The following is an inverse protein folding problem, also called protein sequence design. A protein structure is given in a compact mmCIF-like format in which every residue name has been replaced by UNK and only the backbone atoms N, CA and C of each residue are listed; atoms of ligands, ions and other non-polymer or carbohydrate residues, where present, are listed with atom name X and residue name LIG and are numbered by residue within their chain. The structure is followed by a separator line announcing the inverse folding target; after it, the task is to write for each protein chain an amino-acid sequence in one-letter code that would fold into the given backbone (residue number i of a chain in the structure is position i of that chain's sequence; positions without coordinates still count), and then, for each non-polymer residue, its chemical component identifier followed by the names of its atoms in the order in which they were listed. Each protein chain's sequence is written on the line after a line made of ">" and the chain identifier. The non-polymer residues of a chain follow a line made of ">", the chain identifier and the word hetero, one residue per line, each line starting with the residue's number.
data_IF_078788340844
#
_entry.id   IF_078788340844
#
_cell.length_a   1.000
_cell.length_b   1.000
_cell.length_c   1.000
_cell.angle_alpha   90.00
_cell.angle_beta   90.00
_cell.angle_gamma   90.00
#
_symmetry.space_group_name_H-M   'P 1'
#
loop_
_entity.id
_entity.type
_entity.pdbx_description
1 polymer ?
#
# COMPACT_ATOMS: atom_id res chain seq x y z
N UNK A 1 -25.71 1.36 66.82
CA UNK A 1 -24.31 1.20 66.64
C UNK A 1 -24.58 0.86 65.19
N UNK A 2 -24.04 1.40 63.60
CA UNK A 2 -24.48 0.60 62.02
C UNK A 2 -23.57 -0.28 62.03
N UNK A 3 -24.67 -1.59 61.29
CA UNK A 3 -23.36 -2.26 60.69
C UNK A 3 -22.93 -2.08 59.65
N UNK A 4 -21.35 -2.15 59.19
CA UNK A 4 -20.87 -1.54 58.35
C UNK A 4 -20.63 -2.98 56.83
N UNK A 5 -21.39 -2.11 55.95
CA UNK A 5 -21.80 -3.31 55.42
C UNK A 5 -20.55 -3.29 54.05
N UNK A 6 -19.36 -4.24 54.09
CA UNK A 6 -18.31 -4.90 53.57
C UNK A 6 -18.78 -4.76 51.83
N UNK A 7 -18.55 -3.79 50.95
CA UNK A 7 -18.74 -3.78 50.20
C UNK A 7 -17.31 -4.46 49.43
N UNK A 8 -17.72 -5.75 49.51
CA UNK A 8 -16.82 -6.27 48.58
C UNK A 8 -16.12 -6.33 47.21
N UNK A 9 -15.15 -5.34 47.16
CA UNK A 9 -14.33 -4.74 45.49
C UNK A 9 -14.54 -5.98 45.09
N UNK A 10 -15.21 -6.57 44.02
CA UNK A 10 -14.53 -7.22 42.67
C UNK A 10 -13.15 -7.11 42.50
N UNK A 11 -12.18 -7.82 42.39
CA UNK A 11 -10.51 -7.85 42.14
C UNK A 11 -10.94 -7.67 40.33
N UNK A 12 -11.11 -7.35 39.49
CA UNK A 12 -11.01 -7.27 38.05
C UNK A 12 -9.95 -8.14 37.81
N UNK A 13 -9.95 -9.49 37.56
CA UNK A 13 -9.20 -10.00 36.68
C UNK A 13 -8.47 -9.49 35.48
N UNK A 14 -7.42 -9.55 35.43
CA UNK A 14 -6.41 -9.04 34.21
C UNK A 14 -6.75 -9.62 33.06
N UNK A 15 -7.37 -9.01 32.03
CA UNK A 15 -8.46 -10.13 31.04
C UNK A 15 -7.48 -10.61 30.39
N UNK A 16 -6.25 -11.76 30.05
CA UNK A 16 -5.60 -12.47 28.94
C UNK A 16 -5.84 -11.56 27.98
N UNK A 17 -4.53 -10.67 27.14
CA UNK A 17 -4.42 -9.66 26.10
C UNK A 17 -4.62 -10.39 25.23
N UNK A 18 -5.96 -10.38 24.85
CA UNK A 18 -6.43 -11.22 23.04
C UNK A 18 -4.62 -11.13 22.24
N UNK A 19 -4.65 -12.24 21.54
CA UNK A 19 -3.82 -12.63 20.34
C UNK A 19 -4.46 -11.86 19.17
N UNK A 20 -5.43 -11.97 18.97
CA UNK A 20 -5.97 -11.66 17.54
C UNK A 20 -6.38 -10.38 17.84
N UNK A 21 -5.93 -9.68 16.50
CA UNK A 21 -6.11 -8.20 16.50
C UNK A 21 -7.68 -8.25 15.77
N UNK A 22 -8.97 -7.24 15.72
CA UNK A 22 -9.77 -6.91 15.72
C UNK A 22 -9.66 -5.48 15.25
N UNK A 23 -10.92 -4.94 14.69
CA UNK A 23 -11.04 -3.76 13.93
C UNK A 23 -10.13 -2.84 13.24
N UNK A 24 -10.55 -1.83 12.90
CA UNK A 24 -10.00 -0.95 11.57
C UNK A 24 -8.22 -1.19 11.70
N UNK A 25 -7.33 -1.39 13.16
CA UNK A 25 -6.15 -1.12 13.20
C UNK A 25 -5.65 -2.53 13.36
N UNK A 26 -6.29 -3.28 13.10
CA UNK A 26 -5.93 -4.91 13.51
C UNK A 26 -4.65 -5.06 12.27
N UNK A 27 -4.01 -5.02 11.15
CA UNK A 27 -2.93 -4.97 10.36
C UNK A 27 -1.69 -4.28 11.05
N UNK A 28 -2.42 -3.12 11.59
CA UNK A 28 -1.16 -2.42 12.39
C UNK A 28 -0.75 -2.49 13.95
N UNK A 29 -1.44 -2.99 14.24
CA UNK A 29 -1.63 -3.90 15.86
C UNK A 29 -0.49 -4.88 15.68
N UNK A 30 -0.80 -6.22 14.61
CA UNK A 30 0.21 -6.71 13.92
C UNK A 30 1.55 -6.67 13.24
N UNK A 31 1.87 -5.85 12.53
CA UNK A 31 2.85 -5.35 12.35
C UNK A 31 3.94 -4.37 13.46
N UNK A 32 3.05 -3.60 14.53
CA UNK A 32 4.16 -3.47 15.39
C UNK A 32 4.04 -4.34 16.61
N UNK A 33 3.95 -5.63 16.22
CA UNK A 33 4.23 -7.12 17.48
C UNK A 33 2.65 -6.83 18.21
N UNK A 34 1.90 -6.05 18.15
CA UNK A 34 1.10 -6.10 19.99
C UNK A 34 0.16 -7.00 19.40
N UNK A 35 0.00 -7.49 18.72
CA UNK A 35 -1.05 -9.08 18.57
C UNK A 35 -0.30 -9.73 17.36
N UNK A 36 -0.54 -11.52 17.35
CA UNK A 36 0.01 -12.67 16.86
C UNK A 36 -0.60 -12.47 15.34
N UNK A 37 -1.81 -12.13 15.09
CA UNK A 37 -2.90 -12.23 13.54
C UNK A 37 -3.52 -11.56 13.96
N UNK A 38 -4.09 -11.34 12.47
CA UNK A 38 -5.50 -10.75 12.16
C UNK A 38 -6.63 -11.55 12.33
N UNK A 39 -8.21 -11.17 12.59
CA UNK A 39 -8.99 -12.05 12.69
C UNK A 39 -8.74 -12.62 11.48
N UNK A 40 -8.32 -12.37 10.19
CA UNK A 40 -8.28 -13.31 8.92
C UNK A 40 -7.20 -13.85 9.08
N UNK A 41 -6.39 -13.99 10.45
CA UNK A 41 -5.43 -15.03 10.32
C UNK A 41 -4.00 -14.52 9.84
N UNK A 42 -3.87 -13.33 9.29
CA UNK A 42 -2.68 -12.32 8.55
C UNK A 42 -1.74 -12.30 9.56
N UNK A 43 -0.38 -12.32 9.84
CA UNK A 43 0.89 -12.29 11.01
C UNK A 43 1.82 -11.09 10.01
N UNK A 44 2.74 -10.80 10.60
CA UNK A 44 3.60 -9.11 10.54
C UNK A 44 4.53 -9.69 9.29
N UNK A 45 4.22 -11.01 8.79
CA UNK A 45 5.42 -11.66 7.46
C UNK A 45 4.39 -11.38 6.10
N UNK A 46 3.29 -11.43 6.26
CA UNK A 46 2.42 -11.49 5.54
C UNK A 46 1.80 -9.50 5.16
N UNK A 47 2.31 -8.81 5.50
CA UNK A 47 2.20 -7.11 6.22
C UNK A 47 3.09 -6.46 5.86
N UNK A 48 2.69 -5.69 4.78
CA UNK A 48 3.96 -4.68 4.54
C UNK A 48 3.71 -3.28 4.29
N UNK A 49 4.18 -2.08 4.81
CA UNK A 49 4.06 -0.79 4.69
C UNK A 49 3.98 0.01 3.07
N UNK A 50 3.26 0.48 2.82
CA UNK A 50 3.24 0.80 1.56
C UNK A 50 3.80 1.88 1.36
N UNK A 51 4.11 3.28 0.05
CA UNK A 51 4.76 4.61 0.17
C UNK A 51 4.11 5.75 0.64
N UNK A 52 2.49 5.28 0.97
CA UNK A 52 1.73 6.26 1.68
C UNK A 52 1.55 5.93 3.02
N UNK A 53 2.45 4.93 3.62
CA UNK A 53 2.27 4.91 4.99
C UNK A 53 1.06 3.28 5.53
N UNK A 54 0.46 3.04 4.57
CA UNK A 54 -0.62 2.03 4.91
C UNK A 54 0.04 0.62 4.94
N UNK A 55 -0.19 -0.33 6.22
CA UNK A 55 -0.19 -1.36 6.09
C UNK A 55 -1.23 -2.56 5.34
N UNK A 56 -0.60 -2.82 4.21
CA UNK A 56 -1.46 -3.69 3.53
C UNK A 56 -0.75 -5.09 3.50
N UNK A 57 -1.41 -5.89 3.23
CA UNK A 57 -1.12 -7.58 2.49
C UNK A 57 -0.37 -7.30 1.42
N UNK A 58 1.04 -8.36 1.77
CA UNK A 58 1.82 -8.75 0.54
C UNK A 58 1.45 -8.83 -0.74
N UNK A 59 0.55 -10.29 -0.79
CA UNK A 59 -0.35 -10.66 -1.30
C UNK A 59 -0.91 -9.61 -2.24
N UNK A 60 -1.75 -8.69 -1.60
CA UNK A 60 -2.56 -7.50 -2.22
C UNK A 60 -1.82 -6.42 -3.04
N UNK A 61 -0.84 -6.40 -2.30
CA UNK A 61 0.45 -5.62 -2.67
C UNK A 61 0.99 -6.01 -4.08
N UNK A 62 1.21 -7.54 -4.48
CA UNK A 62 1.54 -8.40 -5.27
C UNK A 62 0.97 -8.26 -6.93
N UNK A 63 -1.10 -8.32 -6.26
CA UNK A 63 -1.52 -8.42 -7.03
C UNK A 63 -2.25 -7.56 -7.73
N UNK A 64 -1.78 -6.12 -7.00
CA UNK A 64 -2.11 -4.97 -7.86
C UNK A 64 -1.23 -4.43 -8.64
N UNK A 65 0.06 -4.83 -8.21
CA UNK A 65 1.56 -4.81 -9.83
C UNK A 65 1.23 -5.67 -10.68
N UNK A 66 0.40 -6.97 -10.56
CA UNK A 66 0.51 -7.95 -11.37
C UNK A 66 -1.39 -7.24 -12.04
N UNK A 67 -1.81 -6.26 -11.72
CA UNK A 67 -3.31 -6.03 -12.63
C UNK A 67 -2.53 -5.35 -13.82
N UNK A 68 -3.98 -6.31 -15.00
CA UNK A 68 -3.81 -5.50 -16.16
C UNK A 68 -3.57 -3.88 -16.45
N UNK A 69 -4.41 -3.07 -15.62
CA UNK A 69 -4.12 -1.63 -15.77
C UNK A 69 -2.48 -0.98 -15.23
N UNK A 70 -2.01 -1.51 -13.84
CA UNK A 70 -0.66 -1.39 -13.68
C UNK A 70 0.46 -2.20 -15.07
N UNK A 71 0.07 -3.02 -15.60
CA UNK A 71 0.97 -3.78 -16.97
C UNK A 71 0.67 -2.16 -18.15
N UNK A 72 0.13 -1.92 -17.91
CA UNK A 72 -0.65 -0.85 -19.19
C UNK A 72 -0.16 0.54 -18.55
N UNK A 73 0.18 0.78 -17.62
CA UNK A 73 1.31 1.87 -17.00
C UNK A 73 2.10 1.94 -17.08
N UNK A 74 2.99 0.56 -16.56
CA UNK A 74 4.45 0.64 -16.40
C UNK A 74 4.89 0.69 -18.19
N UNK A 75 4.01 -0.23 -18.91
CA UNK A 75 4.38 -0.23 -20.30
C UNK A 75 4.76 1.06 -21.24
N UNK A 76 3.61 2.00 -20.81
CA UNK A 76 3.55 3.34 -21.25
C UNK A 76 5.06 3.90 -20.50
N UNK A 77 5.02 4.17 -19.29
CA UNK A 77 6.13 4.83 -18.26
C UNK A 77 7.21 4.27 -19.24
N UNK A 78 7.55 2.88 -19.19
CA UNK A 78 8.90 2.40 -19.85
C UNK A 78 9.26 2.82 -21.25
N UNK A 79 7.95 3.01 -22.34
CA UNK A 79 7.94 3.09 -23.84
C UNK A 79 8.50 4.95 -23.67
N UNK A 80 8.20 5.39 -22.54
CA UNK A 80 8.06 6.94 -22.30
C UNK A 80 9.56 7.60 -22.13
N UNK A 81 10.33 6.70 -21.00
CA UNK A 81 11.68 6.82 -20.97
C UNK A 81 12.23 6.29 -22.33
N UNK A 82 12.51 5.50 -22.89
CA UNK A 82 13.03 5.57 -23.67
C UNK A 82 12.79 6.09 -24.95
N UNK A 83 11.76 6.40 -25.04
CA UNK A 83 11.49 7.59 -26.36
C UNK A 83 12.39 9.17 -26.24
N UNK A 84 11.97 9.35 -24.75
CA UNK A 84 13.29 11.01 -24.61
C UNK A 84 14.41 10.32 -24.50
N UNK A 85 14.72 9.32 -23.84
CA UNK A 85 16.39 9.01 -24.30
C UNK A 85 17.06 9.04 -25.71
N UNK A 86 15.98 8.35 -26.27
CA UNK A 86 16.04 8.42 -27.77
C UNK A 86 16.04 9.73 -28.74
N UNK A 87 14.77 10.58 -28.05
CA UNK A 87 15.32 12.21 -28.54
C UNK A 87 16.76 12.74 -28.28
N UNK A 88 17.14 12.77 -26.99
CA UNK A 88 17.71 13.56 -26.31
C UNK A 88 16.82 14.28 -25.42
N UNK A 89 16.28 14.49 -25.07
CA UNK A 89 15.13 15.47 -24.43
C UNK A 89 15.42 15.78 -22.94
N UNK A 90 16.04 16.86 -22.94
CA UNK A 90 16.32 17.27 -21.30
C UNK A 90 15.45 18.52 -20.94
N UNK A 91 15.05 18.08 -20.02
CA UNK A 91 13.62 19.46 -19.21
C UNK A 91 12.13 18.64 -19.73
N UNK A 92 11.29 19.53 -19.72
CA UNK A 92 9.96 19.03 -19.95
C UNK A 92 9.64 19.75 -20.80
N UNK A 93 8.64 18.56 -21.88
CA UNK A 93 8.27 18.53 -22.46
C UNK A 93 6.75 17.69 -22.69
N UNK A 94 5.54 18.64 -22.93
CA UNK A 94 4.58 17.88 -23.10
C UNK A 94 4.37 16.83 -23.93
N UNK A 95 3.35 15.88 -24.02
CA UNK A 95 3.28 14.80 -24.50
C UNK A 95 1.99 14.84 -25.67
N UNK A 96 2.31 15.61 -26.65
CA UNK A 96 1.62 15.13 -27.93
C UNK A 96 0.87 17.04 -27.66
N UNK A 97 1.67 17.75 -27.50
CA UNK A 97 1.23 19.06 -27.14
C UNK A 97 1.47 19.64 -28.95
N UNK A 98 1.64 21.04 -28.97
CA UNK A 98 1.73 21.94 -29.68
C UNK A 98 2.96 22.09 -30.42
N UNK A 99 3.94 22.15 -29.77
CA UNK A 99 5.87 21.93 -30.03
C UNK A 99 5.67 20.86 -31.41
N UNK A 100 6.75 21.01 -31.76
CA UNK A 100 7.11 19.60 -32.87
C UNK A 100 7.32 18.65 -31.98
N UNK A 101 8.71 18.82 -31.22
CA UNK A 101 8.74 18.12 -29.83
C UNK A 101 8.07 17.20 -29.14
N UNK A 102 7.04 17.36 -29.12
CA UNK A 102 6.11 17.09 -28.12
C UNK A 102 5.16 16.23 -29.22
N UNK A 103 4.68 16.47 -30.30
CA UNK A 103 4.29 15.14 -31.12
C UNK A 103 5.02 13.84 -31.35
N UNK A 104 6.41 14.45 -31.65
CA UNK A 104 7.68 13.75 -31.97
C UNK A 104 7.75 12.60 -31.01
N UNK A 105 7.77 13.28 -29.71
CA UNK A 105 7.94 12.20 -28.16
C UNK A 105 6.31 10.91 -28.27
N UNK A 106 5.33 11.80 -28.75
CA UNK A 106 4.06 11.00 -28.74
C UNK A 106 3.75 9.95 -29.31
N UNK A 107 4.42 10.17 -31.02
CA UNK A 107 4.38 9.28 -32.00
C UNK A 107 5.25 8.26 -31.43
N UNK A 108 6.89 8.45 -30.90
CA UNK A 108 7.57 7.39 -30.63
C UNK A 108 7.69 7.03 -29.45
N UNK A 109 6.85 7.10 -28.63
CA UNK A 109 6.67 6.53 -27.48
C UNK A 109 5.51 5.16 -27.91
N UNK A 110 3.94 5.90 -28.71
CA UNK A 110 3.12 4.61 -29.34
C UNK A 110 3.84 3.53 -29.83
N UNK A 111 5.22 3.88 -30.87
CA UNK A 111 5.53 3.19 -31.48
C UNK A 111 6.60 1.55 -30.38
N UNK A 112 6.55 2.24 -29.12
CA UNK A 112 7.13 1.82 -28.04
C UNK A 112 6.36 0.58 -27.23
N UNK A 113 4.82 1.19 -27.38
CA UNK A 113 3.91 0.74 -26.51
C UNK A 113 2.73 -0.42 -27.54
N UNK A 114 2.83 -2.16 -27.37
CA UNK A 114 2.64 -2.75 -27.76
C UNK A 114 1.42 -3.11 -27.27
#
# INVERSE_FOLDING_TARGET
>A
MAKSSMKMGMKKMAMKKSTIAKGKRAKSSVFKGAKAKTSGGLKKSDLKKNKAGKIVSVKASAAAKKSKGAKKILAWSAALVKARKALGIKGFVPVGGKTAAGKALFAKVKSFVK
#
